data_IF_803506574572
#
_entry.id   IF_803506574572
#
_cell.length_a   1.000
_cell.length_b   1.000
_cell.length_c   1.000
_cell.angle_alpha   90.00
_cell.angle_beta   90.00
_cell.angle_gamma   90.00
#
_symmetry.space_group_name_H-M   'P 1'
#
loop_
_entity.id
_entity.type
_entity.pdbx_description
1 polymer ?
#
# COMPACT_ATOMS: atom_id res chain seq x y z
N UNK A 1 -23.01 19.97 21.97
CA UNK A 1 -22.42 20.25 20.70
C UNK A 1 -20.88 19.97 21.33
N UNK A 2 -20.53 19.26 20.75
CA UNK A 2 -18.90 19.34 20.68
C UNK A 2 -18.01 20.58 19.44
N UNK A 3 -17.05 21.71 20.08
CA UNK A 3 -16.57 22.95 19.59
C UNK A 3 -16.16 22.28 18.13
N UNK A 4 -16.16 23.04 16.90
CA UNK A 4 -14.94 22.58 15.76
C UNK A 4 -14.10 22.35 15.80
N UNK A 5 -13.16 23.04 16.84
CA UNK A 5 -11.59 22.75 17.22
C UNK A 5 -11.48 21.12 17.39
N UNK A 6 -12.31 20.45 18.23
CA UNK A 6 -11.83 19.24 19.07
C UNK A 6 -12.27 18.28 17.65
N UNK A 7 -13.23 18.80 16.45
CA UNK A 7 -13.14 17.49 15.59
C UNK A 7 -11.98 18.12 14.94
N UNK A 8 -12.15 19.20 14.55
CA UNK A 8 -10.74 19.86 13.26
C UNK A 8 -9.28 18.74 14.19
N UNK A 9 -9.21 18.84 15.53
CA UNK A 9 -8.10 18.58 15.97
C UNK A 9 -7.94 17.02 15.76
N UNK A 10 -9.42 16.04 15.84
CA UNK A 10 -9.88 14.69 15.75
C UNK A 10 -9.01 14.74 14.49
N UNK A 11 -9.41 15.10 13.41
CA UNK A 11 -9.32 15.00 12.06
C UNK A 11 -8.03 14.97 11.48
N UNK A 12 -7.70 16.23 12.32
CA UNK A 12 -6.04 16.33 11.79
C UNK A 12 -5.15 15.51 12.01
N UNK A 13 -5.27 14.99 13.53
CA UNK A 13 -4.44 13.37 14.53
C UNK A 13 -4.70 12.50 13.16
N UNK A 14 -5.90 12.08 13.04
CA UNK A 14 -6.13 10.81 12.42
C UNK A 14 -5.34 10.95 10.81
N UNK A 15 -5.23 11.81 10.20
CA UNK A 15 -4.93 12.28 8.83
C UNK A 15 -3.31 12.32 8.46
N UNK A 16 -2.81 12.75 9.88
CA UNK A 16 -1.39 12.58 10.06
C UNK A 16 -0.80 11.34 10.24
N UNK A 17 -1.31 10.58 11.02
CA UNK A 17 -1.40 9.40 11.91
C UNK A 17 -1.37 8.19 10.10
N UNK A 18 -2.90 8.20 9.97
CA UNK A 18 -2.68 7.54 8.54
C UNK A 18 -1.84 7.22 7.57
N UNK A 19 -1.59 8.96 7.47
CA UNK A 19 -1.04 9.50 6.42
C UNK A 19 0.39 9.06 6.14
N UNK A 20 1.00 9.27 7.30
CA UNK A 20 2.57 9.28 7.76
C UNK A 20 2.97 7.80 7.64
N UNK A 21 1.80 6.56 8.13
CA UNK A 21 2.40 5.15 8.75
C UNK A 21 2.13 4.59 6.99
N UNK A 22 1.24 5.27 6.24
CA UNK A 22 0.70 4.75 4.53
C UNK A 22 2.42 5.12 3.85
N UNK A 23 2.68 6.48 4.02
CA UNK A 23 3.88 6.94 3.49
C UNK A 23 5.16 6.11 4.03
N UNK A 24 5.18 5.97 5.35
CA UNK A 24 6.41 5.06 5.35
C UNK A 24 6.24 4.14 5.00
N UNK A 25 5.34 3.23 5.20
CA UNK A 25 5.25 1.62 4.37
C UNK A 25 5.32 1.69 3.01
N UNK A 26 5.30 2.55 2.20
CA UNK A 26 5.41 2.64 0.75
C UNK A 26 6.95 3.13 0.76
N UNK A 27 7.43 3.92 1.23
CA UNK A 27 8.56 4.64 1.58
C UNK A 27 10.10 3.49 1.65
N UNK A 28 9.47 2.53 2.45
CA UNK A 28 10.39 1.35 2.99
C UNK A 28 10.91 1.05 2.10
N UNK A 29 9.60 0.67 0.88
CA UNK A 29 10.08 -0.07 -0.35
C UNK A 29 10.68 0.50 -1.25
N UNK A 30 11.18 1.47 -1.23
CA UNK A 30 12.60 2.20 -2.19
C UNK A 30 13.69 3.24 -1.23
N UNK A 31 13.65 2.85 0.05
CA UNK A 31 14.74 3.05 0.62
C UNK A 31 15.66 2.06 1.56
N UNK A 32 14.77 0.77 1.95
CA UNK A 32 15.35 -0.39 1.83
C UNK A 32 16.65 -0.74 1.09
N UNK A 33 17.55 -1.19 1.37
CA UNK A 33 18.44 -2.08 0.39
C UNK A 33 17.48 -3.12 0.00
N UNK A 34 17.13 -3.67 -1.25
CA UNK A 34 15.84 -4.74 -1.55
C UNK A 34 14.98 -4.62 -1.34
N UNK A 35 14.25 -3.29 -1.36
CA UNK A 35 13.32 -3.43 -0.68
C UNK A 35 12.14 -3.73 -1.59
N UNK A 36 11.86 -3.06 -2.63
CA UNK A 36 11.38 -3.87 -4.13
C UNK A 36 11.31 -4.99 -3.87
N UNK A 37 12.54 -6.03 -3.95
CA UNK A 37 12.38 -6.94 -3.87
C UNK A 37 11.64 -8.16 -3.17
N UNK A 38 12.13 -7.69 -2.26
CA UNK A 38 11.25 -8.17 -0.71
C UNK A 38 9.58 -8.21 -0.85
N UNK A 39 9.01 -6.88 -1.40
CA UNK A 39 7.74 -6.84 -1.99
C UNK A 39 7.53 -7.81 -2.83
N UNK A 40 8.50 -7.75 -3.86
CA UNK A 40 7.69 -8.47 -4.85
C UNK A 40 7.96 -9.73 -4.67
N UNK A 41 8.78 -10.16 -3.77
CA UNK A 41 8.44 -11.66 -2.95
C UNK A 41 7.31 -11.92 -2.04
N UNK A 42 7.24 -11.26 -1.47
CA UNK A 42 5.75 -10.52 -0.91
C UNK A 42 4.48 -11.07 -1.53
N UNK A 43 4.64 -10.09 -2.70
CA UNK A 43 3.38 -10.44 -3.97
C UNK A 43 3.30 -11.99 -4.15
N UNK A 44 4.43 -12.92 -4.25
CA UNK A 44 4.51 -14.07 -4.65
C UNK A 44 4.08 -14.71 -4.00
N UNK A 45 4.41 -14.50 -2.30
CA UNK A 45 4.05 -15.20 -1.14
C UNK A 45 2.54 -15.16 -1.03
N UNK A 46 2.05 -14.44 -1.21
CA UNK A 46 0.83 -14.18 -1.27
C UNK A 46 -0.40 -14.21 -2.21
N UNK A 47 0.68 -15.36 -3.66
CA UNK A 47 -0.13 -15.66 -4.67
C UNK A 47 -0.50 -14.76 -5.51
N UNK A 48 0.14 -13.44 -6.18
CA UNK A 48 0.09 -12.42 -6.94
C UNK A 48 1.44 -12.56 -7.42
N UNK A 49 1.06 -11.68 -8.54
CA UNK A 49 1.69 -11.65 -9.47
C UNK A 49 2.66 -10.12 -9.99
N UNK A 50 3.18 -9.74 -11.07
CA UNK A 50 3.48 -8.68 -11.26
C UNK A 50 5.00 -8.13 -11.00
N UNK A 51 5.71 -9.02 -9.95
CA UNK A 51 7.11 -8.66 -9.48
C UNK A 51 7.17 -7.23 -8.84
N UNK A 52 8.81 -6.57 -9.45
CA UNK A 52 8.87 -5.33 -9.19
C UNK A 52 7.82 -3.89 -8.99
N UNK A 53 7.73 -4.20 -10.69
CA UNK A 53 6.69 -3.40 -11.00
C UNK A 53 5.56 -2.59 -10.31
N UNK A 54 4.81 -4.25 -9.76
CA UNK A 54 3.25 -4.34 -9.04
C UNK A 54 4.20 -3.70 -7.63
N UNK A 55 5.39 -3.81 -7.17
CA UNK A 55 5.51 -3.50 -5.78
C UNK A 55 5.62 -2.02 -5.65
N UNK A 56 6.71 -1.44 -6.56
CA UNK A 56 6.57 -0.20 -7.14
C UNK A 56 5.64 0.96 -7.39
N UNK A 57 4.28 0.38 -8.12
CA UNK A 57 3.23 1.08 -8.15
C UNK A 57 2.44 1.10 -6.79
N UNK A 58 2.91 -0.38 -5.96
CA UNK A 58 2.24 -0.21 -4.63
C UNK A 58 3.06 0.97 -3.61
N UNK A 59 4.37 0.78 -3.76
CA UNK A 59 4.73 1.33 -2.79
C UNK A 59 4.43 3.27 -3.65
N UNK A 60 4.07 3.69 -4.22
CA UNK A 60 4.24 4.77 -4.92
C UNK A 60 2.53 5.27 -4.70
N UNK A 61 1.66 4.63 -4.59
CA UNK A 61 0.42 4.83 -4.35
C UNK A 61 0.18 5.35 -2.70
N UNK A 62 1.44 4.30 -2.11
CA UNK A 62 0.74 4.76 -0.67
C UNK A 62 1.94 6.11 -0.13
N UNK A 63 3.17 6.08 -0.67
CA UNK A 63 3.78 7.44 -0.38
C UNK A 63 2.70 8.43 -1.17
N UNK A 64 2.63 8.91 -2.18
CA UNK A 64 1.59 9.63 -2.48
C UNK A 64 0.22 10.17 -1.35
N UNK A 65 -1.01 8.90 -1.77
CA UNK A 65 -1.90 9.09 -0.73
C UNK A 65 -1.65 9.43 0.92
N UNK A 66 -0.31 8.98 1.22
CA UNK A 66 -0.03 8.73 2.37
C UNK A 66 0.60 10.32 2.90
N UNK A 67 1.33 11.17 1.63
CA UNK A 67 1.20 12.15 1.81
C UNK A 67 0.41 13.64 1.61
N UNK A 68 -1.06 12.96 1.06
CA UNK A 68 -1.45 13.97 0.74
C UNK A 68 -2.63 13.87 1.74
N UNK A 69 -2.60 12.54 2.37
CA UNK A 69 -4.00 12.67 3.34
C UNK A 69 -2.77 13.25 4.66
N UNK A 70 -2.00 13.24 5.03
CA UNK A 70 -1.24 13.97 5.89
C UNK A 70 -1.41 15.82 6.25
N UNK A 71 -0.98 16.04 4.35
CA UNK A 71 -1.29 17.94 3.83
C UNK A 71 -2.55 18.25 3.99
N UNK A 72 -4.09 17.32 3.96
CA UNK A 72 -5.11 17.18 3.77
C UNK A 72 -5.13 18.01 2.19
N UNK A 73 -4.67 17.15 1.15
CA UNK A 73 -5.13 17.91 0.27
C UNK A 73 -5.64 16.66 -0.90
N UNK A 74 -6.40 17.17 -1.90
CA UNK A 74 -7.33 16.42 -2.38
C UNK A 74 -7.65 15.06 -1.55
N UNK A 75 -8.36 15.77 -0.62
CA UNK A 75 -8.30 14.47 0.15
C UNK A 75 -9.23 13.75 -0.01
N UNK A 76 -10.27 13.28 -0.71
CA UNK A 76 -11.21 12.34 -1.11
C UNK A 76 -10.39 11.39 -2.37
N UNK A 77 -9.29 12.09 -3.42
CA UNK A 77 -8.74 11.22 -3.79
C UNK A 77 -7.31 10.75 -3.48
N UNK A 78 -6.53 10.90 -2.08
CA UNK A 78 -6.03 10.52 -1.34
C UNK A 78 -6.37 9.18 -0.77
N UNK A 79 -7.84 9.29 -0.09
CA UNK A 79 -8.87 8.36 0.71
C UNK A 79 -8.45 7.34 -0.65
N UNK A 80 -9.01 7.70 -1.63
CA UNK A 80 -9.25 6.63 -2.67
C UNK A 80 -7.61 5.68 -2.95
N UNK A 81 -6.53 6.34 -2.64
CA UNK A 81 -5.12 5.70 -3.30
C UNK A 81 -5.05 4.75 -1.85
N UNK A 82 -5.46 4.84 -1.02
CA UNK A 82 -5.06 4.43 0.36
C UNK A 82 -5.98 2.81 0.86
N UNK A 83 -7.30 3.54 0.26
CA UNK A 83 -8.36 2.10 -0.23
C UNK A 83 -8.20 1.31 -1.10
N UNK A 84 -7.78 1.43 -2.33
CA UNK A 84 -7.32 0.82 -3.14
C UNK A 84 -6.23 0.03 -3.20
N UNK A 85 -4.57 0.72 -2.26
CA UNK A 85 -3.59 -0.36 -1.92
C UNK A 85 -3.97 -1.11 -0.80
N UNK A 86 -4.91 -0.58 -0.25
CA UNK A 86 -5.14 -1.69 1.34
C UNK A 86 -6.66 -2.87 0.74
N UNK A 87 -7.47 -2.34 -0.10
CA UNK A 87 -8.17 -3.82 -0.48
C UNK A 87 -7.51 -4.57 -0.91
N UNK A 88 -6.22 -4.29 -1.74
CA UNK A 88 -5.60 -5.26 -2.30
C UNK A 88 -4.71 -6.27 -2.03
N UNK A 89 -4.45 -5.17 -0.36
CA UNK A 89 -3.52 -6.24 0.92
C UNK A 89 -4.52 -7.05 1.77
N UNK A 90 -5.76 -6.59 1.89
CA UNK A 90 -6.66 -7.72 2.91
C UNK A 90 -6.72 -8.55 1.86
N UNK A 91 -7.26 -8.67 0.36
CA UNK A 91 -7.18 -10.25 -0.14
C UNK A 91 -6.22 -10.65 -0.26
N UNK A 92 -5.20 -10.46 -0.27
CA UNK A 92 -3.69 -10.72 -0.19
C UNK A 92 -3.34 -11.57 0.76
N UNK A 93 -3.60 -10.93 1.98
CA UNK A 93 -3.57 -11.23 3.47
C UNK A 93 -4.51 -12.26 4.03
N UNK A 94 -5.76 -12.27 3.38
CA UNK A 94 -7.29 -12.71 3.89
C UNK A 94 -6.87 -14.41 3.74
N UNK A 95 -5.92 -14.69 3.34
CA UNK A 95 -5.65 -16.39 3.47
C UNK A 95 -4.83 -17.40 4.52
N UNK A 96 -4.42 -16.33 5.02
CA UNK A 96 -3.68 -16.60 6.22
C UNK A 96 -4.32 -16.30 7.34
N UNK A 97 -5.44 -15.61 7.29
CA UNK A 97 -6.33 -15.92 8.54
C UNK A 97 -6.67 -14.01 8.53
N UNK A 98 -7.10 -13.88 9.87
CA UNK A 98 -7.97 -12.15 10.39
C UNK A 98 -6.80 -11.98 10.84
N UNK A 99 -5.90 -12.31 11.91
CA UNK A 99 -4.79 -11.87 12.95
C UNK A 99 -3.71 -11.47 11.90
N UNK A 100 -2.83 -10.07 13.14
CA UNK A 100 -1.65 -9.82 12.32
C UNK A 100 -0.67 -10.87 12.60
N UNK A 101 -1.01 -11.39 13.80
CA UNK A 101 0.18 -13.13 14.25
C UNK A 101 0.19 -14.18 13.45
N UNK A 102 -0.81 -14.35 12.19
CA UNK A 102 -0.56 -14.86 11.23
C UNK A 102 -0.31 -14.54 10.07
N UNK A 103 0.03 -13.09 9.95
CA UNK A 103 -0.08 -12.19 8.73
C UNK A 103 -1.15 -12.04 7.99
N UNK A 104 -1.90 -12.12 8.63
CA UNK A 104 -3.52 -11.65 8.46
C UNK A 104 -3.90 -10.56 7.82
N UNK A 105 -5.06 -10.57 7.97
CA UNK A 105 -6.14 -8.90 6.98
C UNK A 105 -6.03 -8.06 7.59
N UNK A 106 -5.85 -8.10 9.41
CA UNK A 106 -6.27 -7.10 10.29
C UNK A 106 -5.55 -5.62 9.98
N UNK A 107 -4.20 -5.63 10.22
CA UNK A 107 -3.93 -4.59 9.62
C UNK A 107 -4.43 -3.41 8.09
N UNK A 108 -4.38 -4.52 6.99
CA UNK A 108 -4.68 -3.48 5.86
C UNK A 108 -6.46 -3.42 5.84
N UNK A 109 -6.92 -3.91 7.08
CA UNK A 109 -8.54 -4.13 6.83
C UNK A 109 -8.89 -2.21 7.97
N UNK A 110 -7.89 -2.42 8.58
CA UNK A 110 -8.13 -0.93 9.72
C UNK A 110 -7.73 0.09 9.06
N UNK A 111 -6.64 -0.03 8.10
CA UNK A 111 -6.38 1.42 7.42
C UNK A 111 -7.00 1.24 6.19
N UNK A 112 -7.70 0.85 5.39
CA UNK A 112 -8.82 0.86 4.74
C UNK A 112 -10.25 1.41 5.31
N UNK A 113 -10.57 0.94 6.21
CA UNK A 113 -12.00 1.66 6.91
C UNK A 113 -11.35 2.66 7.60
N UNK A 114 -9.98 3.17 8.16
CA UNK A 114 -9.99 4.40 8.60
C UNK A 114 -10.03 5.39 7.67
N UNK A 115 -8.94 5.36 5.94
CA UNK A 115 -8.98 5.78 4.78
C UNK A 115 -10.54 6.02 4.31
N UNK A 116 -11.53 5.17 4.55
CA UNK A 116 -12.89 5.64 4.69
C UNK A 116 -13.63 6.42 5.07
N UNK A 117 -13.29 6.42 5.88
CA UNK A 117 -13.56 7.30 7.48
C UNK A 117 -13.12 8.80 6.51
N UNK A 118 -11.99 8.87 6.47
CA UNK A 118 -11.37 10.01 6.22
C UNK A 118 -11.85 10.58 4.77
N UNK A 119 -12.08 10.08 4.17
CA UNK A 119 -12.92 9.97 2.43
C UNK A 119 -14.18 10.58 2.93
N UNK A 120 -14.81 9.86 3.81
CA UNK A 120 -16.51 10.42 3.76
C UNK A 120 -16.57 11.67 4.81
N UNK A 121 -15.81 11.95 5.68
CA UNK A 121 -15.79 13.37 6.50
C UNK A 121 -15.22 14.17 6.19
N UNK A 122 -13.92 14.11 5.31
CA UNK A 122 -13.24 15.14 4.72
C UNK A 122 -12.32 15.71 5.27
N UNK A 123 -11.42 16.25 5.15
CA UNK A 123 -10.28 16.61 5.38
C UNK A 123 -10.17 17.55 7.08
N UNK A 124 -11.41 18.18 7.37
CA UNK A 124 -11.58 19.19 8.06
C UNK A 124 -10.83 20.66 8.35
N UNK A 125 -10.74 21.71 9.10
CA UNK A 125 -10.44 22.91 8.99
C UNK A 125 -9.45 23.23 9.17
N UNK A 126 -8.64 22.07 9.52
CA UNK A 126 -7.22 22.13 9.64
C UNK A 126 -6.52 21.92 8.64
N UNK A 127 -6.66 21.76 6.91
CA UNK A 127 -5.96 21.03 6.16
C UNK A 127 -5.99 22.16 4.80
N UNK A 128 -4.94 21.80 3.88
CA UNK A 128 -4.55 22.55 2.86
C UNK A 128 -6.03 22.33 1.59
N UNK A 129 -6.68 21.41 2.13
CA UNK A 129 -8.58 21.70 1.11
C UNK A 129 -9.03 23.08 1.70
N UNK A 130 -9.15 23.33 2.77
CA UNK A 130 -9.58 23.99 3.37
C UNK A 130 -9.01 25.75 3.11
N UNK A 131 -7.86 25.43 3.15
CA UNK A 131 -7.11 26.59 2.91
C UNK A 131 -7.17 27.13 1.34
N UNK A 132 -7.43 26.36 0.61
CA UNK A 132 -7.51 26.24 -0.78
C UNK A 132 -9.15 26.18 -1.40
N UNK A 133 -9.55 26.69 -0.42
CA UNK A 133 -11.14 26.17 -0.60
C UNK A 133 -11.34 25.14 -1.55
N UNK A 134 -11.21 24.20 -1.66
CA UNK A 134 -11.45 22.31 -2.33
C UNK A 134 -13.06 22.51 -1.12
N UNK A 135 -13.66 22.14 -1.82
CA UNK A 135 -14.90 21.46 -0.91
C UNK A 135 -15.21 20.38 -2.03
N UNK A 136 -15.09 19.26 -1.74
CA UNK A 136 -15.82 18.36 -2.70
C UNK A 136 -17.23 17.91 -2.24
N UNK A 137 -18.05 18.03 -3.38
CA UNK A 137 -19.23 17.09 -3.03
C UNK A 137 -19.47 16.36 -2.25
N UNK A 138 -20.86 15.56 -2.08
CA UNK A 138 -20.94 14.15 -1.73
C UNK A 138 -21.14 12.94 -2.72
N UNK A 139 -21.28 13.62 -3.99
CA UNK A 139 -20.82 12.51 -5.04
C UNK A 139 -19.14 12.27 -5.29
N UNK A 140 -18.75 13.75 -5.64
CA UNK A 140 -17.29 13.07 -5.33
C UNK A 140 -16.52 12.39 -4.62
N UNK A 141 -16.88 12.71 -3.05
CA UNK A 141 -16.68 11.81 -1.95
C UNK A 141 -16.63 10.48 -1.96
N UNK A 142 -18.30 10.40 -2.14
CA UNK A 142 -19.04 8.70 -2.85
C UNK A 142 -17.91 8.24 -3.82
N UNK A 143 -18.32 9.06 -4.96
CA UNK A 143 -17.14 8.70 -5.87
C UNK A 143 -15.93 8.19 -5.57
N UNK A 144 -14.89 8.68 -4.90
CA UNK A 144 -13.64 8.55 -4.45
C UNK A 144 -13.59 7.22 -3.75
N UNK A 145 -14.35 6.59 -2.60
CA UNK A 145 -14.48 6.02 -2.26
C UNK A 145 -14.72 4.73 -3.23
N UNK A 146 -15.74 4.95 -4.00
CA UNK A 146 -15.84 3.52 -4.64
C UNK A 146 -14.94 3.42 -5.61
N UNK A 147 -14.40 4.59 -6.72
CA UNK A 147 -13.11 4.12 -7.22
C UNK A 147 -12.06 3.19 -6.43
N UNK A 148 -11.55 3.90 -5.17
CA UNK A 148 -10.58 3.18 -3.81
C UNK A 148 -10.87 1.91 -4.73
N UNK A 149 -11.94 1.27 -3.54
CA UNK A 149 -12.83 0.12 -3.64
C UNK A 149 -12.43 -0.93 -5.11
N UNK A 150 -13.55 -0.14 -6.12
CA UNK A 150 -13.63 -0.86 -7.48
C UNK A 150 -12.24 -0.93 -7.63
N UNK A 151 -11.18 -0.13 -7.56
CA UNK A 151 -9.41 -0.04 -8.24
C UNK A 151 -8.90 -1.20 -7.46
N UNK A 152 -9.05 -1.37 -6.08
CA UNK A 152 -8.45 -2.26 -5.45
C UNK A 152 -9.33 -4.14 -5.60
N UNK A 153 -10.33 -3.85 -5.48
CA UNK A 153 -11.21 -5.23 -6.57
C UNK A 153 -10.92 -5.27 -7.61
N UNK A 154 -10.35 -4.47 -8.60
CA UNK A 154 -10.14 -4.90 -10.39
C UNK A 154 -9.26 -5.41 -10.27
N UNK A 155 -7.70 -4.71 -9.09
CA UNK A 155 -6.25 -5.01 -9.32
C UNK A 155 -5.86 -6.53 -9.01
N UNK A 156 -6.81 -6.76 -7.83
CA UNK A 156 -6.35 -7.94 -6.88
C UNK A 156 -6.46 -9.16 -8.23
N UNK A 157 -7.56 -9.27 -9.19
CA UNK A 157 -7.71 -10.39 -9.82
C UNK A 157 -6.69 -10.35 -11.20
N UNK A 158 -6.15 -9.19 -11.45
CA UNK A 158 -5.05 -8.64 -12.57
C UNK A 158 -4.10 -9.13 -11.91
N UNK A 159 -3.39 -8.84 -10.74
CA UNK A 159 -2.24 -9.36 -9.79
C UNK A 159 -2.22 -11.06 -9.88
N UNK A 160 -3.46 -11.49 -10.04
CA UNK A 160 -3.64 -13.24 -9.43
C UNK A 160 -3.20 -13.85 -10.64
N UNK A 161 -3.45 -13.48 -11.91
CA UNK A 161 -3.35 -13.79 -13.32
C UNK A 161 -2.23 -13.74 -13.59
N UNK A 162 -1.41 -12.39 -13.14
CA UNK A 162 0.54 -11.99 -13.72
C UNK A 162 0.97 -13.59 -13.22
N UNK A 163 1.75 -13.69 -14.04
CA UNK A 163 3.24 -14.81 -13.74
C UNK A 163 3.83 -14.12 -12.95
N UNK A 164 4.31 -15.24 -11.34
CA UNK A 164 5.40 -15.07 -10.79
C UNK A 164 6.48 -14.62 -11.29
N UNK A 165 7.09 -13.83 -11.47
CA UNK A 165 8.64 -13.20 -11.55
C UNK A 165 9.31 -13.72 -10.79
N UNK A 166 10.01 -14.39 -10.15
CA UNK A 166 10.74 -15.16 -9.52
C UNK A 166 12.06 -13.57 -9.40
N UNK A 167 12.77 -13.41 -8.66
CA UNK A 167 14.08 -12.30 -8.86
C UNK A 167 14.72 -13.73 -9.44
N UNK A 168 15.79 -13.12 -10.01
CA UNK A 168 16.65 -14.25 -10.91
C UNK A 168 18.04 -14.28 -9.93
N UNK A 169 17.82 -14.78 -8.34
CA UNK A 169 18.20 -15.11 -7.52
C UNK A 169 18.50 -16.52 -7.09
N UNK A 170 17.62 -17.27 -7.93
CA UNK A 170 18.18 -18.37 -8.29
C UNK A 170 18.91 -18.77 -9.59
N UNK A 171 19.92 -17.84 -9.87
CA UNK A 171 21.08 -18.07 -10.94
C UNK A 171 21.71 -19.06 -9.47
N UNK A 172 21.73 -20.55 -9.15
CA UNK A 172 23.07 -20.89 -8.98
C UNK A 172 24.19 -20.39 -9.33
N UNK A 173 24.91 -20.59 -8.06
CA UNK A 173 26.26 -19.86 -8.28
C UNK A 173 27.46 -20.44 -9.36
N UNK A 174 27.79 -20.44 -10.36
CA UNK A 174 28.46 -21.70 -11.41
C UNK A 174 29.20 -23.06 -10.26
N UNK A 175 28.80 -23.75 -10.81
CA UNK A 175 29.79 -25.26 -9.84
C UNK A 175 30.91 -24.93 -10.11
N UNK A 176 31.84 -24.99 -8.94
CA UNK A 176 33.14 -24.87 -8.99
C UNK A 176 34.15 -25.31 -9.87
N UNK A 177 34.60 -25.06 -10.85
CA UNK A 177 35.36 -25.89 -11.83
C UNK A 177 36.38 -26.96 -11.19
N UNK A 178 35.86 -28.16 -11.79
CA UNK A 178 35.87 -29.88 -11.45
C UNK A 178 37.61 -29.73 -11.33
N UNK A 179 38.42 -29.33 -9.95
CA UNK A 179 39.79 -29.46 -9.90
C UNK A 179 40.07 -30.53 -10.59
N UNK A 180 41.38 -30.57 -11.58
CA UNK A 180 41.76 -31.55 -12.12
C UNK A 180 42.10 -32.77 -10.96
N UNK A 181 41.63 -34.05 -11.39
CA UNK A 181 41.99 -35.13 -10.18
C UNK A 181 43.54 -35.28 -10.72
N UNK A 182 44.20 -35.41 -9.30
CA UNK A 182 45.78 -35.91 -9.55
C UNK A 182 46.31 -36.99 -10.10
N UNK A 183 45.98 -37.76 -10.59
CA UNK A 183 46.09 -39.21 -11.23
C UNK A 183 46.43 -39.45 -12.58
N UNK A 184 46.90 -38.15 -13.10
CA UNK A 184 47.41 -38.25 -14.30
C UNK A 184 48.57 -37.63 -14.52
N UNK A 185 49.78 -37.83 -13.84
CA UNK A 185 50.73 -37.60 -13.44
C UNK A 185 51.84 -38.89 -12.99
N UNK A 186 51.59 -39.45 -14.49
CA UNK A 186 53.20 -40.45 -14.87
C UNK A 186 53.54 -40.39 -15.99
#
# INVERSE_FOLDING_TARGET
>A
MRSPDLINSGLLILRILLGALLAAHGGLKFLQPGGLNFEADLLVKDGLGGGRPAAAVSGLTQVGAGAMLCAGLITPLAAAGGIGAMTVAVFAKSKNGFWVMTDGAEFPLIFAVLAIVVGLVGPGGWSLDHALHIFPSTGETLGAVGLGLGAGLATFPVLKQMKPRTTDTDAAPPAPAATPSPLNQE
#
